data_IF_144445408246
#
_entry.id   IF_144445408246
#
_cell.length_a   1.000
_cell.length_b   1.000
_cell.length_c   1.000
_cell.angle_alpha   90.00
_cell.angle_beta   90.00
_cell.angle_gamma   90.00
#
_symmetry.space_group_name_H-M   'P 1'
#
loop_
_entity.id
_entity.type
_entity.pdbx_description
1 polymer ?
#
# COMPACT_ATOMS: atom_id res chain seq x y z
N UNK A 1 21.50 -18.27 -6.60
CA UNK A 1 21.95 -18.26 -5.36
C UNK A 1 20.36 -16.59 -4.91
N UNK A 2 19.60 -17.36 -4.97
CA UNK A 2 18.56 -16.36 -4.60
C UNK A 2 19.28 -15.49 -2.94
N UNK A 3 19.10 -14.81 -1.98
CA UNK A 3 19.40 -14.52 -0.68
C UNK A 3 18.28 -15.00 0.21
N UNK A 4 18.77 -15.66 1.10
CA UNK A 4 18.42 -16.68 1.66
C UNK A 4 17.81 -16.29 3.12
N UNK A 5 17.75 -15.15 2.91
CA UNK A 5 16.86 -14.22 3.79
C UNK A 5 16.11 -13.27 3.33
N UNK A 6 15.00 -13.84 2.89
CA UNK A 6 13.34 -13.48 2.84
C UNK A 6 12.70 -14.05 3.35
N UNK A 7 12.47 -13.86 5.42
CA UNK A 7 11.61 -14.23 6.18
C UNK A 7 10.12 -13.95 5.70
N UNK A 8 9.19 -14.92 5.31
CA UNK A 8 7.91 -14.62 4.60
C UNK A 8 7.35 -13.75 6.27
N UNK A 9 7.89 -14.37 7.10
CA UNK A 9 7.45 -13.64 8.61
C UNK A 9 7.46 -12.53 8.87
N UNK A 10 8.53 -11.71 8.13
CA UNK A 10 9.08 -10.06 8.36
C UNK A 10 7.69 -8.46 7.35
N UNK A 11 6.46 -9.58 8.17
CA UNK A 11 5.92 -8.23 7.75
C UNK A 11 5.63 -7.68 8.71
N UNK A 12 6.25 -6.33 8.36
CA UNK A 12 6.67 -5.50 9.32
C UNK A 12 5.36 -4.44 9.98
N UNK A 13 4.39 -5.04 9.55
CA UNK A 13 2.81 -4.95 10.86
C UNK A 13 2.39 -6.62 10.82
N UNK A 14 2.68 -7.72 10.97
CA UNK A 14 3.05 -8.86 11.70
C UNK A 14 1.54 -8.84 12.17
N UNK A 15 0.45 -8.16 11.99
CA UNK A 15 -0.65 -8.90 12.39
C UNK A 15 -1.77 -10.07 11.80
N UNK A 16 -1.94 -10.27 10.56
CA UNK A 16 -2.71 -10.33 9.63
C UNK A 16 -2.62 -12.05 8.67
N UNK A 17 -1.26 -12.22 9.26
CA UNK A 17 -1.11 -13.75 8.83
C UNK A 17 -1.22 -14.01 7.50
N UNK A 18 -1.65 -12.74 6.74
CA UNK A 18 -2.43 -13.21 5.21
C UNK A 18 -1.05 -13.39 4.16
N UNK A 19 -0.94 -14.22 2.87
CA UNK A 19 0.42 -13.80 2.19
C UNK A 19 0.35 -12.71 1.56
N UNK A 20 1.14 -11.95 0.84
CA UNK A 20 1.49 -11.02 0.56
C UNK A 20 3.18 -10.79 0.33
N UNK A 21 3.33 -9.14 -0.36
CA UNK A 21 5.14 -8.87 -0.27
C UNK A 21 4.89 -7.48 -0.46
N UNK A 22 6.25 -7.16 -0.14
CA UNK A 22 6.13 -5.73 0.46
C UNK A 22 7.55 -5.65 -0.40
N UNK A 23 7.20 -4.13 -1.17
CA UNK A 23 8.53 -3.82 -2.02
C UNK A 23 8.95 -2.06 -1.88
N UNK A 24 9.87 -1.64 -1.26
CA UNK A 24 10.51 -0.52 -1.25
C UNK A 24 11.42 -0.38 -2.34
N UNK A 25 11.18 0.94 -2.74
CA UNK A 25 11.83 1.98 -3.55
C UNK A 25 12.42 3.18 -2.82
N UNK A 26 13.55 3.17 -2.25
CA UNK A 26 14.52 3.95 -2.29
C UNK A 26 15.31 5.24 -3.57
N UNK A 27 15.25 6.72 -2.88
CA UNK A 27 15.92 7.71 -4.07
C UNK A 27 15.11 8.01 -4.84
N UNK A 28 14.09 7.43 -4.87
CA UNK A 28 12.90 8.29 -5.69
C UNK A 28 12.83 10.08 -5.39
N UNK A 29 13.25 10.73 -6.87
CA UNK A 29 13.41 12.36 -7.21
C UNK A 29 12.33 12.38 -6.56
N UNK A 30 12.13 14.07 -5.88
CA UNK A 30 11.06 14.71 -5.63
C UNK A 30 10.25 14.73 -3.86
N UNK A 31 9.12 15.55 -4.02
CA UNK A 31 8.58 15.75 -2.62
C UNK A 31 7.67 14.25 -1.96
N UNK A 32 7.82 14.21 -1.37
CA UNK A 32 7.27 13.41 -0.01
C UNK A 32 5.51 13.46 -0.51
N UNK A 33 5.34 14.97 -0.45
CA UNK A 33 3.84 15.03 -0.33
C UNK A 33 3.14 15.20 -1.36
N UNK A 34 3.97 15.84 -2.58
CA UNK A 34 3.87 15.36 -4.13
C UNK A 34 3.05 13.61 -4.61
N UNK A 35 4.36 12.74 -3.78
CA UNK A 35 4.32 11.27 -4.02
C UNK A 35 3.18 10.50 -2.94
N UNK A 36 2.92 11.32 -1.83
CA UNK A 36 1.96 10.69 -0.95
C UNK A 36 0.62 10.70 -1.35
N UNK A 37 0.35 11.84 -2.37
CA UNK A 37 -1.41 12.00 -2.93
C UNK A 37 -1.41 10.44 -3.54
N UNK A 38 -0.33 10.41 -4.77
CA UNK A 38 -1.10 9.91 -5.69
C UNK A 38 -0.41 7.82 -4.99
N UNK A 39 0.10 7.75 -3.84
CA UNK A 39 -0.04 6.59 -2.96
C UNK A 39 -0.87 6.00 -2.55
N UNK A 40 -1.70 7.72 -1.94
CA UNK A 40 -2.94 7.47 -0.76
C UNK A 40 -4.23 7.16 -2.09
N UNK A 41 -4.00 7.33 -3.24
CA UNK A 41 -5.17 6.79 -4.13
C UNK A 41 -5.39 5.35 -3.97
N UNK A 42 -3.82 4.93 -4.23
CA UNK A 42 -4.50 2.87 -4.28
C UNK A 42 -4.42 2.37 -3.58
N UNK A 43 -4.77 3.08 -2.31
CA UNK A 43 -4.41 2.09 -1.05
C UNK A 43 -5.73 1.63 -1.00
N UNK A 44 -6.18 -0.27 -0.69
CA UNK A 44 -7.27 0.06 -0.62
C UNK A 44 -7.91 -0.77 -2.18
N UNK A 45 -7.73 -1.08 -2.98
CA UNK A 45 -8.06 -1.11 -4.46
C UNK A 45 -7.12 -2.11 -4.91
N UNK A 46 -8.05 -3.03 -5.79
CA UNK A 46 -7.69 -4.31 -6.38
C UNK A 46 -6.15 -3.91 -7.27
N UNK A 47 -5.02 -4.87 -7.78
CA UNK A 47 -4.16 -4.25 -7.96
C UNK A 47 -4.44 -4.11 -9.40
N UNK A 48 -5.27 -4.81 -10.27
CA UNK A 48 -5.67 -4.36 -11.54
C UNK A 48 -6.14 -3.20 -11.99
N UNK A 49 -7.19 -2.45 -10.71
CA UNK A 49 -7.77 -1.48 -10.71
C UNK A 49 -6.94 0.09 -10.87
N UNK A 50 -5.71 -0.43 -9.34
CA UNK A 50 -4.61 0.27 -8.91
C UNK A 50 -3.67 0.47 -10.30
N UNK A 51 -3.80 -0.25 -11.16
CA UNK A 51 -2.53 -0.17 -12.30
C UNK A 51 -3.25 0.65 -13.29
N UNK A 52 -4.68 0.02 -13.56
CA UNK A 52 -5.51 1.13 -14.84
C UNK A 52 -5.55 2.49 -14.52
N UNK A 53 -5.84 2.75 -13.29
CA UNK A 53 -5.98 4.57 -12.68
C UNK A 53 -4.42 5.08 -12.85
N UNK A 54 -3.20 4.62 -12.27
CA UNK A 54 -2.41 5.19 -12.08
C UNK A 54 -1.29 5.02 -13.81
N UNK A 55 -2.30 4.48 -15.15
CA UNK A 55 -1.66 4.64 -16.44
C UNK A 55 -2.47 5.85 -16.42
N UNK A 56 -3.63 5.96 -16.29
CA UNK A 56 -4.21 7.23 -17.01
C UNK A 56 -3.72 8.38 -16.09
N UNK A 57 -3.55 8.52 -14.66
CA UNK A 57 -2.96 9.62 -14.31
C UNK A 57 -1.65 10.16 -15.02
N UNK A 58 -1.93 11.49 -15.54
CA UNK A 58 -0.91 11.98 -15.88
C UNK A 58 0.02 12.85 -14.83
N UNK A 59 -0.16 12.35 -13.90
CA UNK A 59 0.93 12.77 -12.51
C UNK A 59 1.95 12.26 -12.90
N UNK A 60 2.84 13.17 -12.95
CA UNK A 60 4.83 12.34 -13.38
C UNK A 60 4.88 11.03 -12.25
N UNK A 61 4.39 11.58 -11.00
CA UNK A 61 4.78 10.54 -9.93
C UNK A 61 4.11 9.54 -10.02
N UNK A 62 3.10 9.02 -10.85
CA UNK A 62 2.52 7.99 -11.03
C UNK A 62 3.59 6.74 -11.86
N UNK A 63 4.22 6.72 -12.07
CA UNK A 63 5.25 5.76 -12.89
C UNK A 63 5.84 5.22 -11.95
N UNK A 64 6.72 5.76 -11.21
CA UNK A 64 7.03 5.13 -9.90
C UNK A 64 6.32 4.05 -9.20
N UNK A 65 5.11 4.37 -8.65
CA UNK A 65 4.09 3.92 -7.77
C UNK A 65 3.69 2.70 -8.81
N UNK A 66 3.26 3.11 -9.84
CA UNK A 66 3.34 1.58 -10.80
C UNK A 66 4.04 0.42 -10.75
N UNK A 67 4.97 1.30 -11.18
CA UNK A 67 6.55 0.59 -11.72
C UNK A 67 6.65 -0.63 -10.05
N UNK A 68 6.03 0.30 -8.42
CA UNK A 68 6.50 -0.78 -7.24
C UNK A 68 5.53 -1.56 -7.32
N UNK A 69 4.04 -1.38 -7.77
CA UNK A 69 3.06 -2.08 -7.73
C UNK A 69 3.03 -3.28 -8.37
N UNK A 70 3.63 -3.38 -9.56
CA UNK A 70 3.93 -4.27 -10.40
C UNK A 70 5.46 -4.96 -10.04
N UNK A 71 5.98 -4.58 -9.44
CA UNK A 71 7.64 -5.76 -8.57
C UNK A 71 6.72 -6.44 -7.65
N UNK A 72 5.52 -5.80 -6.49
CA UNK A 72 5.03 -6.58 -5.89
C UNK A 72 4.35 -7.62 -6.20
N UNK A 73 3.69 -7.43 -6.94
CA UNK A 73 2.70 -8.61 -8.00
C UNK A 73 3.87 -9.85 -8.34
N UNK A 74 5.01 -9.05 -8.90
CA UNK A 74 5.91 -10.50 -9.28
C UNK A 74 6.58 -11.34 -7.99
N UNK A 75 6.55 -10.41 -7.08
CA UNK A 75 7.16 -10.86 -5.80
C UNK A 75 6.43 -11.81 -5.34
N UNK A 76 4.59 -11.71 -5.08
CA UNK A 76 3.89 -12.39 -4.70
C UNK A 76 3.40 -13.67 -6.10
N UNK A 77 3.63 -13.40 -7.02
CA UNK A 77 3.73 -14.54 -8.05
C UNK A 77 5.16 -15.51 -7.32
N UNK A 78 5.96 -14.85 -7.21
CA UNK A 78 7.38 -16.05 -7.32
C UNK A 78 7.50 -16.64 -5.78
N UNK A 79 6.86 -15.61 -4.78
CA UNK A 79 7.04 -16.54 -3.25
C UNK A 79 5.56 -17.43 -3.05
N UNK A 80 4.74 -16.41 -3.78
CA UNK A 80 3.23 -17.34 -3.09
C UNK A 80 1.77 -18.11 -4.58
N UNK A 81 2.92 -17.70 -5.52
CA UNK A 81 2.35 -18.55 -6.39
C UNK A 81 0.98 -17.48 -6.76
N UNK A 82 0.95 -16.62 -6.17
CA UNK A 82 -0.51 -16.04 -6.34
C UNK A 82 -0.94 -14.82 -7.93
N UNK A 83 -2.17 -15.05 -8.32
CA UNK A 83 -2.34 -14.34 -9.10
C UNK A 83 -2.73 -12.77 -9.04
N UNK A 84 -2.55 -12.18 -9.89
CA UNK A 84 -3.01 -10.29 -9.81
C UNK A 84 -4.03 -10.15 -9.50
N UNK A 85 -5.38 -11.06 -10.17
CA UNK A 85 -6.73 -10.55 -9.32
C UNK A 85 -7.04 -11.02 -8.11
N UNK A 86 -6.57 -11.90 -7.35
CA UNK A 86 -6.50 -12.23 -6.09
C UNK A 86 -5.84 -10.63 -4.94
N UNK A 87 -5.09 -10.08 -5.43
CA UNK A 87 -4.05 -9.25 -4.71
C UNK A 87 -5.04 -8.14 -4.48
N UNK A 88 -4.64 -7.37 -3.70
CA UNK A 88 -4.91 -5.56 -3.49
C UNK A 88 -4.17 -5.07 -2.48
N UNK A 89 -4.20 -3.48 -3.13
CA UNK A 89 -3.19 -2.51 -2.33
C UNK A 89 -3.17 -2.96 -0.68
N UNK A 90 -2.93 -3.11 0.28
CA UNK A 90 -2.41 -3.40 1.38
C UNK A 90 -2.73 -1.67 1.76
N UNK A 91 -0.96 -1.55 1.55
CA UNK A 91 -0.96 -0.01 1.76
C UNK A 91 0.12 0.69 0.88
N UNK A 92 0.07 1.61 0.56
CA UNK A 92 1.44 2.18 0.20
C UNK A 92 1.80 3.90 1.53
N UNK A 93 3.07 3.85 1.60
CA UNK A 93 3.94 4.44 2.17
C UNK A 93 5.09 5.45 1.96
N UNK A 94 4.90 6.65 2.03
CA UNK A 94 6.45 7.67 1.39
C UNK A 94 6.63 8.19 2.78
N UNK A 95 7.66 7.99 3.13
CA UNK A 95 9.03 8.75 3.86
C UNK A 95 10.00 9.27 3.44
N UNK A 96 10.52 9.95 3.83
CA UNK A 96 11.62 10.85 3.81
C UNK A 96 12.94 10.54 3.52
N UNK A 97 13.76 10.66 2.14
CA UNK A 97 14.43 9.97 1.96
C UNK A 97 16.11 11.00 2.16
N UNK A 98 17.10 10.80 1.50
CA UNK A 98 18.47 11.30 1.59
C UNK A 98 18.07 12.77 0.61
N UNK A 99 18.59 13.82 0.74
CA UNK A 99 18.76 15.36 0.58
C UNK A 99 19.64 15.11 -0.85
N UNK A 100 19.33 14.84 -2.01
CA UNK A 100 20.93 15.49 -2.45
C UNK A 100 21.17 17.25 -2.72
N UNK A 101 22.20 17.13 -2.26
CA UNK A 101 22.97 18.40 -1.66
C UNK A 101 24.03 18.73 -3.18
N UNK A 102 23.34 20.21 -3.22
CA UNK A 102 23.97 20.78 -5.20
C UNK A 102 24.52 22.04 -4.61
N UNK A 103 25.40 22.26 -4.90
CA UNK A 103 26.17 24.08 -4.94
C UNK A 103 25.60 24.89 -5.81
N UNK A 104 25.28 26.05 -5.64
CA UNK A 104 24.70 26.83 -6.35
C UNK A 104 25.37 28.15 -6.24
N UNK A 105 25.83 29.24 -6.90
CA UNK A 105 27.03 29.75 -7.00
C UNK A 105 26.12 31.17 -7.21
N UNK A 106 26.23 32.50 -6.07
CA UNK A 106 25.57 33.41 -6.15
C UNK A 106 26.22 34.49 -6.36
N UNK A 107 26.07 36.10 -6.57
CA UNK A 107 26.84 36.92 -6.68
C UNK A 107 27.86 37.02 -5.47
N UNK A 108 28.79 37.78 -5.94
CA UNK A 108 30.04 38.09 -4.80
C UNK A 108 31.13 37.26 -4.40
N UNK A 109 30.56 36.27 -5.40
CA UNK A 109 32.00 35.02 -4.63
C UNK A 109 31.12 34.27 -3.82
N UNK A 110 30.13 34.50 -3.31
CA UNK A 110 28.89 33.64 -2.52
C UNK A 110 28.82 32.41 -2.92
N UNK A 111 28.61 31.18 -2.27
CA UNK A 111 28.08 29.77 -2.43
C UNK A 111 26.40 29.18 -1.39
N UNK A 112 25.75 29.13 -2.02
CA UNK A 112 24.83 28.55 -1.05
C UNK A 112 24.89 26.87 -1.70
N UNK A 113 23.77 26.20 -1.10
CA UNK A 113 23.38 24.85 -1.02
C UNK A 113 22.16 24.43 -1.43
N UNK A 114 21.93 24.03 -2.11
CA UNK A 114 20.19 23.52 -2.71
C UNK A 114 19.97 22.27 -2.37
N UNK A 115 19.12 21.93 -2.03
CA UNK A 115 18.61 20.41 -1.04
C UNK A 115 17.69 20.23 -2.31
N UNK A 116 17.97 19.13 -3.24
CA UNK A 116 16.63 18.25 -3.51
C UNK A 116 16.36 17.20 -2.78
N UNK A 117 14.96 17.27 -2.60
CA UNK A 117 14.24 16.15 -1.96
C UNK A 117 13.86 14.92 -2.76
N UNK A 118 14.39 13.98 -2.14
CA UNK A 118 14.29 12.29 -2.46
C UNK A 118 13.23 11.52 -1.36
N UNK A 119 12.45 10.51 -1.87
CA UNK A 119 11.69 10.22 -0.48
C UNK A 119 11.84 8.40 -0.85
N UNK A 120 11.29 7.93 -0.29
CA UNK A 120 11.46 6.29 -0.10
C UNK A 120 9.74 5.85 -0.44
N UNK A 121 9.56 5.07 -0.97
CA UNK A 121 8.34 4.22 -1.73
C UNK A 121 8.08 3.10 -1.02
N UNK A 122 7.28 2.94 0.16
CA UNK A 122 6.88 0.94 0.59
C UNK A 122 5.70 0.86 -0.06
N UNK A 123 5.28 -0.22 -1.02
CA UNK A 123 4.27 -1.04 -1.19
C UNK A 123 4.05 -2.18 -0.55
N UNK A 124 3.20 -2.11 -0.37
CA UNK A 124 2.30 -3.46 0.30
C UNK A 124 1.17 -3.87 -0.10
N UNK A 125 1.21 -5.13 -0.82
CA UNK A 125 0.02 -6.23 -1.89
C UNK A 125 -0.27 -7.55 -0.96
N UNK A 126 -1.37 -7.65 -1.08
CA UNK A 126 -1.63 -8.88 -0.01
C UNK A 126 -2.63 -9.54 -0.81
N UNK A 127 -3.02 -10.76 -0.39
CA UNK A 127 -4.27 -11.51 -1.19
C UNK A 127 -5.55 -10.83 -0.38
N UNK A 128 -6.56 -10.82 -1.28
CA UNK A 128 -7.65 -10.65 -0.78
C UNK A 128 -8.68 -11.49 -0.59
N UNK A 129 -8.70 -11.53 0.68
CA UNK A 129 -9.78 -12.51 1.89
C UNK A 129 -10.99 -11.72 1.45
N UNK A 130 -11.53 -11.03 1.03
CA UNK A 130 -13.05 -10.63 0.95
C UNK A 130 -13.75 -11.38 -0.62
N UNK A 131 -13.03 -11.92 -1.00
CA UNK A 131 -13.43 -12.82 -2.02
C UNK A 131 -13.28 -14.01 -1.58
N UNK A 132 -12.80 -14.72 -0.36
CA UNK A 132 -12.82 -15.52 0.10
C UNK A 132 -14.18 -15.45 1.27
N UNK A 133 -14.62 -14.72 1.37
CA UNK A 133 -15.71 -14.23 1.81
C UNK A 133 -17.04 -14.03 1.35
N UNK A 134 -17.15 -13.79 0.26
CA UNK A 134 -18.21 -14.36 -0.76
C UNK A 134 -18.63 -15.91 -1.65
N UNK A 135 -17.31 -16.18 -1.26
CA UNK A 135 -17.74 -17.78 -1.44
C UNK A 135 -17.73 -18.86 -0.50
N UNK A 136 -17.72 -18.49 1.16
CA UNK A 136 -18.15 -18.65 2.43
C UNK A 136 -19.67 -18.03 2.65
N UNK A 137 -20.77 -18.74 2.69
CA UNK A 137 -22.21 -17.66 3.00
C UNK A 137 -22.30 -18.13 4.26
N UNK A 138 -21.76 -18.83 5.32
CA UNK A 138 -21.64 -19.07 6.55
C UNK A 138 -21.10 -17.90 7.43
N UNK A 139 -20.26 -17.68 6.48
CA UNK A 139 -19.06 -15.69 7.60
C UNK A 139 -20.21 -15.08 7.27
N UNK A 140 -20.94 -14.59 6.52
CA UNK A 140 -22.24 -13.58 6.53
C UNK A 140 -23.25 -13.89 7.63
N UNK A 141 -23.78 -14.63 7.79
CA UNK A 141 -24.33 -14.85 9.00
C UNK A 141 -24.20 -14.84 9.92
N UNK A 142 -22.64 -14.55 10.56
CA UNK A 142 -22.56 -14.32 12.02
C UNK A 142 -22.22 -13.05 12.23
N UNK A 143 -22.34 -12.18 11.06
CA UNK A 143 -22.39 -10.93 11.45
C UNK A 143 -23.64 -10.50 11.71
N UNK A 144 -24.76 -10.98 11.10
CA UNK A 144 -26.19 -10.60 10.82
C UNK A 144 -26.95 -11.27 12.47
N UNK A 145 -26.71 -12.42 12.76
CA UNK A 145 -26.73 -12.92 14.26
C UNK A 145 -26.37 -11.55 15.67
N UNK A 146 -25.20 -11.14 15.77
CA UNK A 146 -24.85 -10.42 16.04
C UNK A 146 -25.43 -9.03 16.30
N UNK A 147 -26.10 -8.45 15.34
CA UNK A 147 -27.11 -7.38 14.94
C UNK A 147 -28.30 -7.55 15.40
N UNK A 148 -28.60 -8.74 15.67
CA UNK A 148 -30.37 -9.12 16.49
C UNK A 148 -30.38 -9.02 17.75
N UNK A 149 -29.30 -9.69 18.27
CA UNK A 149 -29.22 -9.88 19.86
C UNK A 149 -28.80 -8.55 20.71
N UNK A 150 -29.64 -7.31 20.11
CA UNK A 150 -29.56 -6.10 21.18
C UNK A 150 -30.56 -5.46 21.27
N UNK A 151 -31.87 -5.89 20.41
CA UNK A 151 -32.74 -5.17 21.31
C UNK A 151 -33.55 -6.42 22.71
N UNK A 152 -33.58 -5.93 23.49
CA UNK A 152 -34.20 -6.51 24.58
C UNK A 152 -35.48 -5.03 25.04
N UNK A 153 -36.80 -5.79 24.75
CA UNK A 153 -37.95 -4.68 24.70
C UNK A 153 -38.01 -4.88 26.01
N UNK A 154 -37.85 -3.42 26.78
CA UNK A 154 -38.33 -3.04 27.90
C UNK A 154 -39.97 -3.03 27.58
N UNK A 155 -40.50 -3.79 28.27
CA UNK A 155 -42.12 -3.97 28.24
C UNK A 155 -41.80 -3.00 29.70
N UNK A 156 -42.68 -1.74 29.30
CA UNK A 156 -43.35 -0.60 30.00
C UNK A 156 -45.13 -1.35 30.54
N UNK A 157 -44.76 -1.57 31.90
CA UNK A 157 -45.83 -2.05 32.76
C UNK A 157 -46.29 -0.29 33.08
N UNK A 158 -47.26 0.10 32.74
CA UNK A 158 -48.19 1.06 33.47
C UNK A 158 -49.20 0.15 33.99
N UNK A 159 -49.12 1.12 35.52
CA UNK A 159 -49.99 0.76 36.27
C UNK A 159 -51.13 1.77 36.84
#
# INVERSE_FOLDING_TARGET
NLPSRINAEDDLFGYTGQPGARVVKRRLPGSVYKMNMVSKMVVGMKVDEALTQLEFLQKRRARPVHRAINNAVNLCSILHDLKPEELYVSGAYVGKGTYKKLIKFKGRGKVAIERRANCRLTVVVRKDTRLLKDKHPRLKNKKKKRKMGGVSEKQTIIQ
#
